data_IF_805670989636
#
_entry.id   IF_805670989636
#
_cell.length_a   1.000
_cell.length_b   1.000
_cell.length_c   1.000
_cell.angle_alpha   90.00
_cell.angle_beta   90.00
_cell.angle_gamma   90.00
#
_symmetry.space_group_name_H-M   'P 1'
#
loop_
_entity.id
_entity.type
_entity.pdbx_description
1 polymer ?
#
# COMPACT_ATOMS: atom_id res chain seq x y z
N UNK A 1 -49.30 -23.31 -20.61
CA UNK A 1 -50.48 -22.80 -21.45
C UNK A 1 -50.85 -21.68 -21.76
N UNK A 2 -51.27 -21.02 -23.20
CA UNK A 2 -51.40 -19.57 -23.15
C UNK A 2 -51.09 -18.34 -23.26
N UNK A 3 -50.19 -18.14 -24.12
CA UNK A 3 -50.84 -16.32 -24.94
C UNK A 3 -51.00 -15.55 -24.35
N UNK A 4 -50.92 -14.31 -24.83
CA UNK A 4 -51.46 -13.67 -25.64
C UNK A 4 -50.70 -12.31 -25.96
N UNK A 5 -50.30 -12.42 -27.39
CA UNK A 5 -49.62 -10.92 -27.84
C UNK A 5 -51.25 -9.29 -27.77
N UNK A 6 -50.29 -8.28 -27.59
CA UNK A 6 -51.29 -6.99 -28.41
C UNK A 6 -50.27 -5.75 -28.33
N UNK A 7 -49.96 -5.61 -30.04
CA UNK A 7 -49.61 -4.40 -30.58
C UNK A 7 -50.43 -3.48 -30.68
N UNK A 8 -50.10 -2.01 -30.61
CA UNK A 8 -51.37 -1.04 -30.94
C UNK A 8 -50.12 0.34 -31.51
N UNK A 9 -50.32 -0.11 -32.90
CA UNK A 9 -49.69 1.64 -33.81
C UNK A 9 -50.26 2.57 -33.48
N UNK A 10 -50.52 3.70 -33.81
CA UNK A 10 -51.18 4.88 -33.91
C UNK A 10 -50.39 6.05 -35.17
N UNK A 11 -50.61 6.10 -36.17
CA UNK A 11 -49.71 6.92 -37.26
C UNK A 11 -50.72 8.12 -37.07
N UNK A 12 -50.45 9.52 -36.82
CA UNK A 12 -50.89 10.67 -37.33
C UNK A 12 -50.21 11.45 -37.46
N UNK A 13 -50.59 11.64 -39.12
CA UNK A 13 -50.35 12.21 -40.12
C UNK A 13 -51.24 13.87 -40.41
N UNK A 14 -50.53 14.72 -40.49
CA UNK A 14 -50.83 15.62 -40.67
C UNK A 14 -50.23 17.01 -41.24
N UNK A 15 -50.54 16.96 -42.61
CA UNK A 15 -49.80 18.20 -43.49
C UNK A 15 -50.15 19.55 -43.27
N UNK A 16 -49.78 20.41 -43.08
CA UNK A 16 -49.59 21.96 -43.22
C UNK A 16 -48.86 22.24 -43.68
N UNK A 17 -48.97 23.21 -45.27
CA UNK A 17 -47.85 23.63 -45.47
C UNK A 17 -48.14 25.64 -45.92
N UNK A 18 -47.64 26.28 -45.06
CA UNK A 18 -47.56 27.85 -45.22
C UNK A 18 -45.83 28.28 -45.07
N UNK A 19 -44.93 28.70 -45.85
CA UNK A 19 -44.69 29.42 -46.52
C UNK A 19 -44.21 31.01 -45.94
N UNK A 20 -42.74 30.95 -46.03
CA UNK A 20 -41.88 32.05 -45.60
C UNK A 20 -40.69 31.65 -46.14
N UNK A 21 -40.04 32.25 -47.35
CA UNK A 21 -38.28 32.44 -47.80
C UNK A 21 -37.93 33.76 -46.51
N UNK A 22 -37.09 33.12 -46.14
CA UNK A 22 -36.36 34.26 -45.17
C UNK A 22 -34.96 33.78 -44.89
N UNK A 23 -33.38 33.99 -46.29
CA UNK A 23 -32.38 33.83 -46.10
C UNK A 23 -31.68 34.09 -45.40
N UNK A 24 -31.78 33.25 -44.11
CA UNK A 24 -30.71 33.43 -43.12
C UNK A 24 -29.10 33.20 -43.80
N UNK A 25 -28.41 33.32 -43.61
CA UNK A 25 -26.87 33.11 -43.87
C UNK A 25 -26.44 31.42 -42.91
N UNK A 26 -26.10 30.25 -43.89
CA UNK A 26 -25.81 29.34 -43.23
C UNK A 26 -24.69 29.33 -42.31
N UNK A 27 -24.74 29.53 -41.22
CA UNK A 27 -23.64 29.20 -39.83
C UNK A 27 -22.79 27.75 -40.28
N UNK A 28 -21.72 27.49 -40.85
CA UNK A 28 -20.88 26.76 -40.72
C UNK A 28 -20.97 26.16 -39.43
N UNK A 29 -21.19 24.74 -39.39
CA UNK A 29 -21.15 23.86 -38.00
C UNK A 29 -19.87 23.98 -37.52
N UNK A 30 -19.86 24.56 -36.39
CA UNK A 30 -18.63 24.48 -35.96
C UNK A 30 -17.90 23.47 -35.62
N UNK A 31 -16.90 22.94 -36.00
CA UNK A 31 -16.06 21.41 -35.39
C UNK A 31 -16.00 21.51 -34.12
N UNK A 32 -16.71 20.30 -33.42
CA UNK A 32 -16.03 20.21 -31.92
C UNK A 32 -14.83 20.35 -31.74
N UNK A 33 -14.72 21.10 -31.11
CA UNK A 33 -13.25 21.22 -30.54
C UNK A 33 -12.81 20.19 -29.94
N UNK A 34 -11.59 19.26 -30.30
CA UNK A 34 -10.96 18.38 -29.93
C UNK A 34 -11.18 17.95 -28.00
N UNK A 35 -11.93 16.72 -27.55
CA UNK A 35 -11.99 16.88 -26.21
C UNK A 35 -10.54 16.40 -25.98
N UNK A 36 -10.52 17.23 -25.01
CA UNK A 36 -8.90 17.35 -24.64
C UNK A 36 -8.52 15.51 -24.07
N UNK A 37 -7.21 15.26 -24.30
CA UNK A 37 -7.22 13.86 -23.42
C UNK A 37 -7.12 13.99 -21.71
N UNK A 38 -8.29 13.45 -21.92
CA UNK A 38 -7.98 13.24 -20.15
C UNK A 38 -6.71 12.50 -19.87
N UNK A 39 -5.57 13.18 -19.32
CA UNK A 39 -4.68 12.52 -18.94
C UNK A 39 -5.76 12.14 -17.45
N UNK A 40 -5.01 10.50 -17.35
CA UNK A 40 -5.61 9.49 -16.13
C UNK A 40 -4.76 10.91 -15.01
N UNK A 41 -6.21 10.80 -13.69
CA UNK A 41 -5.45 11.18 -12.86
C UNK A 41 -4.35 10.39 -12.05
N UNK A 42 -2.90 11.62 -11.64
CA UNK A 42 -1.59 10.89 -11.41
C UNK A 42 -2.02 10.75 -9.94
N UNK A 43 -2.27 9.63 -9.78
CA UNK A 43 -2.23 8.82 -8.18
C UNK A 43 -0.88 9.44 -7.77
N UNK A 44 -1.16 10.05 -6.08
CA UNK A 44 0.04 10.29 -5.77
C UNK A 44 0.55 9.12 -4.55
N UNK A 45 1.80 9.02 -4.40
CA UNK A 45 2.79 7.95 -3.73
C UNK A 45 2.17 8.14 -2.67
N UNK A 46 2.06 7.38 -1.36
CA UNK A 46 2.21 7.32 0.05
C UNK A 46 2.96 6.21 0.61
N UNK A 47 4.35 6.64 0.71
CA UNK A 47 5.26 5.24 0.95
C UNK A 47 6.32 6.33 2.29
N UNK A 48 6.66 5.10 2.31
CA UNK A 48 7.65 5.43 3.53
C UNK A 48 9.31 5.60 2.93
N UNK A 49 10.31 6.55 3.08
CA UNK A 49 11.55 6.58 2.52
C UNK A 49 11.34 7.78 1.22
N UNK A 50 12.42 7.34 0.35
CA UNK A 50 12.67 8.33 -0.77
C UNK A 50 12.46 8.13 -2.33
N UNK A 51 12.40 8.05 -3.35
CA UNK A 51 12.02 7.93 -4.43
C UNK A 51 13.66 8.53 -4.89
N UNK A 52 14.70 7.59 -5.45
CA UNK A 52 16.09 7.73 -5.95
C UNK A 52 15.52 6.90 -7.12
N UNK A 53 15.18 6.38 -7.71
CA UNK A 53 14.92 5.78 -9.29
C UNK A 53 15.90 4.60 -9.27
N UNK A 54 17.32 4.33 -10.23
CA UNK A 54 18.24 3.57 -10.18
C UNK A 54 19.11 3.01 -9.37
N UNK A 55 19.47 4.93 -9.01
CA UNK A 55 19.93 5.31 -8.06
C UNK A 55 20.34 4.50 -6.67
N UNK A 56 18.94 3.94 -6.38
CA UNK A 56 18.77 2.89 -4.80
C UNK A 56 19.23 1.44 -5.28
N UNK A 57 20.13 1.25 -6.58
CA UNK A 57 20.53 0.20 -6.62
C UNK A 57 22.33 0.03 -6.67
N UNK A 58 22.63 1.42 -6.83
CA UNK A 58 24.22 1.45 -6.94
C UNK A 58 24.22 1.77 -5.26
N UNK A 59 23.88 1.68 -4.67
CA UNK A 59 23.69 1.91 -2.93
C UNK A 59 25.27 0.91 -2.25
N UNK A 60 25.95 1.25 -1.45
CA UNK A 60 27.02 0.06 -1.05
C UNK A 60 25.98 -1.25 -0.34
N UNK A 61 27.03 -2.45 -0.71
CA UNK A 61 26.10 -3.55 -0.08
C UNK A 61 26.41 -3.86 1.51
N UNK A 62 27.41 -2.79 2.20
CA UNK A 62 27.28 -3.01 3.57
C UNK A 62 27.56 -1.50 4.21
N UNK A 63 27.25 -1.08 5.13
CA UNK A 63 27.47 0.29 5.74
C UNK A 63 27.22 -0.23 7.27
N UNK A 64 27.88 0.65 8.17
CA UNK A 64 27.78 0.74 9.38
C UNK A 64 26.97 2.27 10.24
N UNK A 65 26.14 1.81 11.10
CA UNK A 65 25.57 2.97 11.90
C UNK A 65 25.01 2.59 13.01
N UNK A 66 24.66 3.65 13.88
CA UNK A 66 24.19 3.73 15.03
C UNK A 66 22.67 3.12 15.52
N UNK A 67 22.43 3.14 16.26
CA UNK A 67 20.69 2.45 16.77
C UNK A 67 21.24 3.01 18.73
N UNK A 68 20.34 4.28 19.04
CA UNK A 68 19.62 4.02 20.44
C UNK A 68 18.93 2.75 20.59
N UNK A 69 19.62 1.90 21.84
CA UNK A 69 19.15 0.91 22.62
C UNK A 69 18.94 1.56 24.04
N UNK A 70 17.90 1.73 24.78
CA UNK A 70 17.46 1.71 25.73
C UNK A 70 18.28 3.19 26.61
N UNK A 71 18.52 4.09 25.52
CA UNK A 71 19.38 5.32 25.86
C UNK A 71 20.67 5.22 25.70
N UNK A 72 21.33 4.13 25.45
CA UNK A 72 22.92 3.87 24.86
C UNK A 72 22.31 3.67 23.22
N UNK A 73 23.68 4.36 22.57
CA UNK A 73 24.13 4.28 21.05
C UNK A 73 24.77 3.01 20.90
N UNK A 74 24.10 1.88 20.31
CA UNK A 74 24.97 1.22 19.95
C UNK A 74 25.61 0.79 18.23
N UNK A 75 26.66 0.53 18.15
CA UNK A 75 26.66 0.65 16.45
C UNK A 75 26.50 -0.94 16.08
N UNK A 76 25.74 -1.23 14.58
CA UNK A 76 25.65 -2.40 14.17
C UNK A 76 26.23 -1.83 13.00
N UNK A 77 26.48 -3.28 12.39
CA UNK A 77 26.49 -3.79 10.51
C UNK A 77 25.13 -3.89 10.15
N UNK A 78 25.08 -3.12 9.05
CA UNK A 78 23.85 -3.43 8.19
C UNK A 78 24.41 -3.83 6.45
N UNK A 79 23.35 -4.61 6.40
CA UNK A 79 23.62 -5.47 4.93
C UNK A 79 22.41 -4.49 4.04
N UNK A 80 22.69 -4.62 2.99
CA UNK A 80 21.72 -4.09 2.04
C UNK A 80 20.41 -5.09 1.31
N UNK A 81 19.55 -4.81 1.50
CA UNK A 81 18.25 -5.57 0.62
C UNK A 81 17.84 -4.65 -0.38
N UNK A 82 18.02 -5.61 -1.20
CA UNK A 82 17.11 -5.59 -2.61
C UNK A 82 16.04 -6.44 -2.50
N UNK A 83 15.07 -5.81 -2.68
CA UNK A 83 13.34 -6.09 -2.78
C UNK A 83 12.34 -6.45 -4.01
N UNK A 84 13.56 -6.59 -5.16
CA UNK A 84 13.22 -6.60 -6.30
C UNK A 84 11.62 -6.39 -6.90
N UNK A 85 10.93 -7.66 -6.09
CA UNK A 85 9.26 -8.05 -6.39
C UNK A 85 8.29 -6.44 -5.87
N UNK A 86 8.87 -5.58 -4.76
CA UNK A 86 8.51 -4.69 -4.67
C UNK A 86 8.54 -3.28 -5.14
N UNK A 87 9.81 -3.39 -5.37
CA UNK A 87 11.22 -2.48 -6.29
C UNK A 87 11.87 -0.93 -4.93
N UNK A 88 12.07 -1.48 -3.96
CA UNK A 88 12.79 -0.69 -3.03
C UNK A 88 14.14 -1.33 -2.73
N UNK A 89 15.24 -0.74 -2.65
CA UNK A 89 16.37 -1.13 -1.39
C UNK A 89 16.11 -0.41 -0.18
N UNK A 90 16.51 -1.13 0.56
CA UNK A 90 16.57 -0.80 2.31
C UNK A 90 17.96 -1.43 3.28
N UNK A 91 18.36 -1.17 4.26
CA UNK A 91 19.13 -1.79 4.65
C UNK A 91 18.51 -2.52 6.29
N UNK A 92 19.14 -3.97 6.16
CA UNK A 92 19.00 -4.60 7.28
C UNK A 92 19.72 -5.06 8.41
N UNK A 93 19.74 -4.07 9.80
CA UNK A 93 20.70 -4.69 11.15
C UNK A 93 21.01 -5.87 10.62
N UNK A 94 22.33 -6.51 11.29
CA UNK A 94 23.08 -7.51 11.50
C UNK A 94 22.54 -9.06 11.96
N UNK A 95 21.41 -8.49 13.35
CA UNK A 95 20.68 -9.20 13.80
C UNK A 95 19.05 -8.98 13.10
N UNK A 96 18.97 -8.87 12.43
CA UNK A 96 17.88 -8.79 11.34
C UNK A 96 17.96 -9.84 9.73
N UNK A 97 16.66 -10.73 9.94
CA UNK A 97 17.29 -11.51 8.61
C UNK A 97 15.86 -11.73 7.71
N UNK A 98 15.24 -11.92 6.49
CA UNK A 98 14.55 -11.02 5.65
C UNK A 98 14.22 -11.97 4.46
N UNK A 99 13.15 -12.82 4.49
CA UNK A 99 12.63 -13.30 3.08
C UNK A 99 11.71 -12.38 2.29
N UNK A 100 12.16 -12.65 1.15
CA UNK A 100 11.29 -12.39 0.05
C UNK A 100 10.19 -13.06 -1.26
N UNK A 101 9.14 -13.12 -0.50
CA UNK A 101 8.45 -13.96 -1.23
C UNK A 101 7.32 -13.55 -2.59
N UNK A 102 6.77 -14.28 -3.69
CA UNK A 102 5.89 -13.24 -4.69
C UNK A 102 4.37 -14.15 -4.37
N UNK A 103 3.41 -13.72 -4.21
CA UNK A 103 1.67 -14.75 -4.80
C UNK A 103 1.18 -14.34 -5.94
N UNK A 104 -0.41 -14.57 -6.24
CA UNK A 104 -0.92 -14.27 -6.77
C UNK A 104 -1.47 -12.98 -5.96
N UNK A 105 -1.94 -12.99 -4.47
CA UNK A 105 -2.28 -11.94 -3.72
C UNK A 105 -0.85 -10.66 -3.75
N UNK A 106 0.08 -10.72 -3.85
CA UNK A 106 0.95 -9.55 -4.06
C UNK A 106 2.56 -10.20 -3.88
N UNK A 107 3.38 -9.32 -3.29
CA UNK A 107 4.88 -9.44 -3.10
C UNK A 107 4.87 -8.60 -1.71
N UNK A 108 5.98 -9.69 -1.03
CA UNK A 108 5.66 -9.17 0.00
C UNK A 108 7.66 -9.61 0.28
N UNK A 109 7.92 -8.72 1.47
CA UNK A 109 9.34 -8.93 2.33
C UNK A 109 8.70 -8.77 3.71
N UNK A 110 9.60 -9.99 4.34
CA UNK A 110 9.43 -10.37 5.93
C UNK A 110 10.27 -10.33 6.45
N UNK A 111 11.27 -9.29 7.61
CA UNK A 111 11.98 -9.43 7.76
C UNK A 111 11.58 -9.35 9.64
N UNK A 112 12.71 -10.71 10.05
CA UNK A 112 12.14 -11.41 11.29
C UNK A 112 13.57 -11.19 12.10
N UNK A 113 13.24 -10.75 13.21
CA UNK A 113 14.35 -10.78 14.52
C UNK A 113 15.19 -11.96 14.51
N UNK A 114 16.74 -11.92 14.28
CA UNK A 114 17.25 -13.01 14.48
C UNK A 114 18.43 -12.78 15.34
N UNK A 115 17.71 -12.60 16.96
CA UNK A 115 18.84 -12.04 18.34
C UNK A 115 19.92 -12.78 18.94
N UNK A 116 20.71 -13.53 18.49
CA UNK A 116 21.64 -14.22 18.83
C UNK A 116 21.97 -15.59 17.88
N UNK A 117 21.39 -15.35 16.65
CA UNK A 117 21.38 -16.45 15.81
C UNK A 117 20.11 -16.88 15.68
N UNK A 118 18.77 -16.92 16.04
CA UNK A 118 17.91 -17.20 17.05
C UNK A 118 16.79 -16.63 16.40
N UNK A 119 15.89 -16.41 14.82
CA UNK A 119 15.61 -16.12 14.22
C UNK A 119 13.78 -16.36 15.44
N UNK A 120 13.28 -15.65 14.95
CA UNK A 120 11.53 -15.23 15.96
C UNK A 120 10.89 -15.08 14.63
N UNK A 121 9.84 -16.18 14.65
CA UNK A 121 8.96 -16.03 13.72
C UNK A 121 7.89 -14.95 14.20
N UNK A 122 7.27 -14.70 15.77
CA UNK A 122 6.74 -14.01 16.34
C UNK A 122 7.18 -12.25 16.44
N UNK A 123 8.04 -11.71 16.07
CA UNK A 123 8.58 -10.35 16.01
C UNK A 123 9.28 -10.41 14.85
N UNK A 124 8.25 -9.42 13.55
CA UNK A 124 8.66 -9.07 12.32
C UNK A 124 8.00 -8.03 12.11
N UNK A 125 8.66 -7.29 11.25
CA UNK A 125 8.50 -6.73 10.26
C UNK A 125 7.87 -7.12 9.00
N UNK A 126 7.06 -6.26 8.16
CA UNK A 126 6.34 -7.28 6.72
C UNK A 126 6.20 -5.83 5.73
N UNK A 127 6.76 -6.14 4.57
CA UNK A 127 6.15 -4.79 3.19
C UNK A 127 5.32 -5.43 2.54
N UNK A 128 4.25 -5.45 2.04
CA UNK A 128 3.55 -5.89 1.43
C UNK A 128 2.58 -5.04 0.30
N UNK A 129 2.86 -5.22 -0.79
CA UNK A 129 2.51 -4.97 -2.29
C UNK A 129 1.48 -5.70 -2.71
N UNK A 130 0.06 -5.34 -2.65
CA UNK A 130 -1.32 -5.85 -3.16
C UNK A 130 -0.98 -6.10 -4.65
N UNK A 131 -1.97 -7.21 -5.33
CA UNK A 131 -1.91 -7.26 -6.41
C UNK A 131 -2.93 -6.39 -7.10
N UNK A 132 -3.16 -5.55 -8.47
CA UNK A 132 -3.72 -4.58 -9.01
C UNK A 132 -5.28 -4.53 -8.93
N UNK A 133 -5.80 -3.79 -8.59
CA UNK A 133 -7.24 -4.04 -8.20
C UNK A 133 -8.17 -4.13 -7.22
N UNK A 134 -7.02 -4.28 -5.91
CA UNK A 134 -7.39 -4.27 -4.68
C UNK A 134 -7.66 -2.88 -4.43
N UNK A 135 -8.53 -2.33 -3.54
CA UNK A 135 -8.81 -1.39 -2.85
C UNK A 135 -8.20 -1.17 -1.55
N UNK A 136 -7.90 -0.13 -0.95
CA UNK A 136 -7.65 0.48 0.37
C UNK A 136 -8.40 -0.50 1.38
N UNK A 137 -9.99 0.08 1.46
CA UNK A 137 -10.77 -1.20 2.19
C UNK A 137 -10.64 -2.30 2.25
N UNK A 138 -10.70 -2.87 1.13
CA UNK A 138 -10.49 -4.36 0.82
C UNK A 138 -9.06 -4.89 1.55
N UNK A 139 -8.18 -4.43 1.06
CA UNK A 139 -6.62 -4.40 1.61
C UNK A 139 -6.96 -4.52 3.61
N UNK A 140 -7.72 -3.71 3.84
CA UNK A 140 -7.22 -3.23 5.23
C UNK A 140 -8.62 -4.77 6.17
N UNK A 141 -9.17 -4.45 5.14
CA UNK A 141 -10.64 -5.39 5.92
C UNK A 141 -10.01 -7.13 5.77
N UNK A 142 -9.46 -7.67 4.25
CA UNK A 142 -8.88 -8.88 4.32
C UNK A 142 -7.74 -8.88 5.98
N UNK A 143 -6.61 -7.39 5.74
CA UNK A 143 -5.82 -7.96 7.26
C UNK A 143 -6.42 -7.87 8.39
N UNK A 144 -7.84 -7.34 8.68
CA UNK A 144 -8.20 -7.35 10.01
C UNK A 144 -8.51 -8.83 10.05
N UNK A 145 -9.33 -9.07 8.87
CA UNK A 145 -9.94 -10.54 8.98
C UNK A 145 -8.66 -11.64 8.86
N UNK A 146 -7.67 -11.91 8.68
CA UNK A 146 -6.36 -12.47 8.81
C UNK A 146 -6.05 -12.59 10.18
N UNK A 147 -6.21 -11.22 10.94
CA UNK A 147 -5.77 -11.00 11.99
C UNK A 147 -6.78 -11.42 13.07
N UNK A 148 -8.13 -11.09 12.68
CA UNK A 148 -8.91 -12.04 13.79
C UNK A 148 -9.16 -13.39 13.78
N UNK A 149 -8.79 -14.27 12.63
CA UNK A 149 -8.83 -15.28 12.62
C UNK A 149 -7.77 -15.77 13.66
N UNK A 150 -6.71 -14.99 13.62
CA UNK A 150 -5.25 -15.61 14.41
C UNK A 150 -5.60 -15.04 15.86
N UNK A 151 -6.80 -14.70 16.39
CA UNK A 151 -7.50 -14.44 17.62
C UNK A 151 -6.87 -12.72 18.01
N UNK A 152 -6.34 -12.16 17.45
CA UNK A 152 -6.66 -10.68 17.48
C UNK A 152 -7.53 -9.62 17.39
N UNK A 153 -6.97 -8.61 18.78
CA UNK A 153 -8.09 -8.16 18.78
C UNK A 153 -7.85 -6.23 18.37
N UNK A 154 -8.84 -5.40 17.80
CA UNK A 154 -8.25 -4.25 17.44
C UNK A 154 -8.59 -2.96 18.56
N UNK A 155 -7.97 -2.60 19.26
CA UNK A 155 -8.36 -1.55 20.38
C UNK A 155 -8.93 -0.32 19.55
N UNK A 156 -9.46 0.18 20.39
CA UNK A 156 -10.11 2.00 19.69
C UNK A 156 -8.56 2.50 19.45
N UNK A 157 -9.13 3.46 18.46
CA UNK A 157 -8.21 4.70 18.21
C UNK A 157 -7.88 5.38 19.18
N UNK A 158 -7.23 5.71 20.24
CA UNK A 158 -6.68 7.09 21.09
C UNK A 158 -6.23 7.75 20.67
N UNK A 159 -6.92 8.70 19.85
CA UNK A 159 -7.10 10.05 19.04
C UNK A 159 -6.57 10.01 17.84
N UNK A 160 -5.47 11.07 17.83
CA UNK A 160 -5.23 10.82 15.88
C UNK A 160 -3.91 11.08 15.53
N UNK A 161 -3.71 9.90 16.66
CA UNK A 161 -1.97 9.92 16.44
C UNK A 161 -1.20 8.63 15.72
N UNK A 162 -0.68 8.75 14.18
CA UNK A 162 -0.24 8.17 13.78
C UNK A 162 1.41 7.68 14.10
N UNK A 163 1.64 6.51 13.87
CA UNK A 163 2.93 5.46 13.66
C UNK A 163 3.52 5.87 12.90
N UNK A 164 2.56 6.03 11.74
CA UNK A 164 3.43 6.38 10.50
C UNK A 164 2.85 7.45 9.90
N UNK A 165 3.57 8.82 9.90
CA UNK A 165 3.39 9.50 8.70
C UNK A 165 2.96 9.81 7.18
N UNK A 166 3.84 8.71 6.40
CA UNK A 166 3.56 8.78 5.05
C UNK A 166 1.63 8.00 5.15
N UNK A 167 1.26 7.25 6.22
CA UNK A 167 0.17 6.61 5.97
C UNK A 167 -0.95 7.08 5.70
N UNK A 168 -1.72 6.85 4.55
CA UNK A 168 -3.01 7.26 4.73
C UNK A 168 -4.46 6.79 5.73
N UNK A 169 -4.00 5.01 6.04
CA UNK A 169 -4.60 4.48 6.79
C UNK A 169 -3.65 3.80 7.86
N UNK A 170 -4.20 3.45 9.50
CA UNK A 170 -3.51 2.67 10.34
C UNK A 170 -4.43 1.68 11.02
N UNK A 171 -4.20 0.77 11.61
CA UNK A 171 -4.59 0.60 12.80
C UNK A 171 -3.40 -0.35 13.44
N UNK A 172 -3.79 -0.87 15.21
CA UNK A 172 -2.94 -1.08 16.23
C UNK A 172 -4.31 -2.63 16.45
N UNK A 173 -3.63 -3.86 16.65
CA UNK A 173 -4.06 -4.75 16.50
C UNK A 173 -3.13 -5.44 17.95
N UNK A 174 -3.86 -6.04 18.82
CA UNK A 174 -3.10 -6.69 20.09
C UNK A 174 -3.76 -8.17 20.40
N UNK A 175 -2.82 -9.27 21.03
CA UNK A 175 -3.53 -10.22 21.64
C UNK A 175 -2.41 -10.65 22.73
N UNK A 176 -3.53 -11.29 23.77
CA UNK A 176 -2.79 -12.02 24.49
C UNK A 176 -2.83 -13.40 25.02
N UNK A 177 -1.36 -14.20 24.77
CA UNK A 177 -1.37 -15.62 24.68
C UNK A 177 -0.59 -15.78 25.64
N UNK A 178 -0.75 -17.04 26.18
CA UNK A 178 0.10 -18.04 27.09
C UNK A 178 0.90 -17.18 28.24
N UNK A 179 0.37 -15.74 28.40
CA UNK A 179 0.71 -14.45 29.10
C UNK A 179 2.07 -13.93 28.78
N UNK A 180 1.85 -13.89 27.04
CA UNK A 180 2.28 -12.76 26.50
C UNK A 180 2.03 -12.12 26.02
N UNK A 181 1.88 -10.58 26.23
CA UNK A 181 0.74 -9.91 25.20
C UNK A 181 1.75 -9.42 23.84
N UNK A 182 0.81 -9.50 22.79
CA UNK A 182 1.62 -9.69 21.55
C UNK A 182 0.75 -8.14 20.68
N UNK A 183 1.42 -7.58 20.43
CA UNK A 183 1.42 -5.95 19.59
C UNK A 183 1.51 -5.62 18.14
N UNK A 184 1.33 -5.07 17.11
CA UNK A 184 1.16 -4.63 16.06
C UNK A 184 0.53 -3.46 15.82
N UNK A 185 0.73 -3.04 14.51
CA UNK A 185 0.14 -1.95 13.66
C UNK A 185 0.63 -2.01 12.34
N UNK A 186 -0.62 -2.54 11.40
CA UNK A 186 -0.61 -2.64 10.21
C UNK A 186 -0.78 -0.80 9.10
N UNK A 187 0.12 -0.37 8.82
CA UNK A 187 -0.24 1.17 7.96
C UNK A 187 -0.26 0.79 6.57
N UNK A 188 -1.20 1.59 5.80
CA UNK A 188 -1.54 1.18 4.92
C UNK A 188 -1.13 2.82 3.87
N UNK A 189 -0.52 3.07 2.57
CA UNK A 189 -0.54 3.94 1.58
C UNK A 189 -0.51 3.13 0.31
N UNK A 190 -0.22 3.73 -1.09
CA UNK A 190 0.04 3.08 -2.33
C UNK A 190 0.90 3.43 -3.01
N UNK A 191 1.42 3.07 -3.81
CA UNK A 191 2.58 2.76 -4.86
C UNK A 191 1.81 2.95 -6.16
N UNK A 192 1.99 3.70 -6.70
CA UNK A 192 1.02 3.95 -8.10
C UNK A 192 -0.31 3.47 -7.92
N UNK A 193 -0.73 2.78 -8.54
CA UNK A 193 -2.17 1.93 -8.51
C UNK A 193 -2.49 1.14 -7.56
N UNK A 194 -1.78 0.47 -7.21
CA UNK A 194 -1.16 -0.99 -5.93
C UNK A 194 -1.43 -0.14 -4.60
N UNK A 195 -1.99 -0.79 -3.61
CA UNK A 195 -2.40 -0.87 -2.13
C UNK A 195 -0.42 -1.46 -1.95
N UNK A 196 -0.23 -0.59 -0.70
CA UNK A 196 0.54 -1.28 -0.12
C UNK A 196 1.19 -0.86 1.36
N UNK A 197 1.24 -2.06 2.15
CA UNK A 197 0.87 -1.94 3.78
C UNK A 197 2.64 -2.31 4.44
N UNK A 198 2.40 -1.79 5.29
CA UNK A 198 4.15 -2.23 6.26
C UNK A 198 3.42 -2.61 7.92
N UNK A 199 3.36 -3.97 7.60
CA UNK A 199 2.71 -4.31 9.33
C UNK A 199 3.73 -5.04 10.50
N UNK A 200 4.13 -4.10 11.40
CA UNK A 200 4.70 -4.82 12.48
C UNK A 200 4.14 -5.35 13.79
N UNK A 201 4.97 -7.06 14.03
CA UNK A 201 4.23 -7.81 14.95
C UNK A 201 5.13 -8.45 15.72
N UNK A 202 4.98 -7.99 17.15
CA UNK A 202 5.81 -8.41 18.39
C UNK A 202 5.39 -8.46 19.61
N UNK A 203 6.07 -9.55 20.50
CA UNK A 203 5.97 -9.22 21.86
C UNK A 203 5.98 -8.08 22.07
N UNK A 204 5.16 -7.12 23.32
CA UNK A 204 5.15 -6.15 23.75
C UNK A 204 6.43 -5.32 24.16
N UNK A 205 7.04 -6.50 25.13
CA UNK A 205 8.30 -6.33 25.85
C UNK A 205 9.70 -6.27 24.55
N UNK A 206 9.85 -5.98 23.41
CA UNK A 206 10.15 -6.00 22.35
C UNK A 206 10.00 -4.81 21.36
N UNK A 207 9.07 -4.10 22.05
CA UNK A 207 9.26 -2.35 21.35
C UNK A 207 9.98 -1.96 21.61
N UNK A 208 10.68 -1.57 22.12
CA UNK A 208 12.03 -0.52 22.16
C UNK A 208 13.20 -0.94 21.49
N UNK A 209 13.53 -1.97 21.36
CA UNK A 209 14.82 -2.90 20.76
C UNK A 209 14.45 -3.13 19.96
N UNK A 210 13.46 -3.76 19.11
CA UNK A 210 13.11 -4.05 17.54
C UNK A 210 12.53 -2.51 16.80
N UNK A 211 11.68 -1.84 18.07
CA UNK A 211 11.08 -0.43 17.38
C UNK A 211 12.25 0.18 16.45
N UNK A 212 13.83 0.70 17.39
CA UNK A 212 14.38 0.95 17.33
C UNK A 212 15.11 0.39 15.76
N UNK A 213 14.95 -0.76 15.61
CA UNK A 213 15.72 -1.36 14.34
C UNK A 213 14.82 -1.22 13.21
N UNK A 214 13.57 -1.15 13.29
CA UNK A 214 12.03 -0.85 12.47
C UNK A 214 12.57 0.46 11.72
N UNK A 215 12.16 1.46 13.02
CA UNK A 215 12.50 2.47 12.49
C UNK A 215 14.23 3.15 11.09
N UNK A 216 15.09 2.50 11.48
CA UNK A 216 16.42 2.53 10.27
C UNK A 216 16.28 1.91 9.36
N UNK A 217 15.34 0.48 9.44
CA UNK A 217 14.86 -0.07 7.91
C UNK A 217 14.06 0.97 7.63
N UNK A 218 13.16 1.51 7.75
CA UNK A 218 12.09 2.06 7.03
C UNK A 218 12.59 3.44 6.78
N UNK A 219 13.49 4.04 7.48
CA UNK A 219 14.41 5.61 6.87
C UNK A 219 15.06 5.09 6.01
N UNK A 220 15.58 3.77 6.12
CA UNK A 220 16.38 3.51 4.61
C UNK A 220 15.87 3.09 3.56
N UNK A 221 14.75 3.40 3.45
CA UNK A 221 13.78 2.96 2.00
C UNK A 221 14.49 3.81 1.19
N UNK A 222 14.55 3.25 -0.04
CA UNK A 222 15.09 4.20 -1.48
C UNK A 222 14.32 3.45 -2.46
N UNK A 223 13.09 4.02 -3.25
CA UNK A 223 12.11 3.49 -4.56
C UNK A 223 12.84 3.81 -5.75
N UNK A 224 13.01 2.40 -6.47
CA UNK A 224 13.55 2.37 -8.03
C UNK A 224 11.84 1.29 -8.34
N UNK A 225 11.80 2.11 -9.78
CA UNK A 225 10.68 1.46 -10.91
C UNK A 225 11.27 0.09 -11.11
N UNK A 226 10.46 -0.83 -11.07
CA UNK A 226 10.39 -2.57 -11.24
C UNK A 226 10.29 -2.23 -12.96
N UNK A 227 10.66 -2.65 -13.68
CA UNK A 227 10.49 -3.29 -14.89
C UNK A 227 9.43 -3.83 -15.33
N UNK A 228 7.95 -3.51 -15.77
CA UNK A 228 7.16 -4.28 -15.79
C UNK A 228 6.77 -5.52 -16.44
#
# INVERSE_FOLDING_TARGET
MRRIFAIILAVVLAMGLMGGCSSAPAQVPEEPAPQGEKTPPVVENHLPGSETGPAALERPETKSDTISLEGQEETFAFTLLDAENIGFTTYLPEDIVATVVSSDEGDAVIAYTNFAGQQREDAYLSFFLYQKGITMEEAMAGTKDMLAADGYGFPEATGEYRSYPWAQEEFRFTKEQEGTNYTGTAAFGNRGDRVFRVMTHMPAEFGDGFGARIAKIIEAIEWYTTED
#
